data_IF_412636827220
#
_entry.id   IF_412636827220
#
_cell.length_a   1.000
_cell.length_b   1.000
_cell.length_c   1.000
_cell.angle_alpha   90.00
_cell.angle_beta   90.00
_cell.angle_gamma   90.00
#
_symmetry.space_group_name_H-M   'P 1'
#
loop_
_entity.id
_entity.type
_entity.pdbx_description
1 polymer ?
#
# COMPACT_ATOMS: atom_id res chain seq x y z
N UNK A 1 -44.34 21.75 58.98
CA UNK A 1 -43.31 21.57 58.08
C UNK A 1 -42.73 20.92 57.72
N UNK A 2 -42.35 21.19 56.27
CA UNK A 2 -42.28 20.70 54.90
C UNK A 2 -41.13 20.31 54.31
N UNK A 3 -41.24 18.71 53.57
CA UNK A 3 -40.48 18.02 52.86
C UNK A 3 -39.97 18.67 52.19
N UNK A 4 -38.85 19.33 51.73
CA UNK A 4 -37.85 19.70 50.67
C UNK A 4 -36.74 18.33 50.12
N UNK A 5 -38.03 17.51 49.18
CA UNK A 5 -37.26 16.42 48.70
C UNK A 5 -36.56 17.24 47.10
N UNK A 6 -35.38 17.09 47.32
CA UNK A 6 -34.85 17.79 46.40
C UNK A 6 -34.58 16.09 45.05
N UNK A 7 -35.33 16.80 43.94
CA UNK A 7 -35.17 16.02 42.85
C UNK A 7 -34.00 16.20 42.09
N UNK A 8 -32.91 14.64 42.84
CA UNK A 8 -31.55 14.87 41.52
C UNK A 8 -31.90 14.21 40.16
N UNK A 9 -32.31 15.14 39.27
CA UNK A 9 -32.03 14.83 37.81
C UNK A 9 -30.93 14.20 38.08
N UNK A 10 -31.01 12.76 37.60
CA UNK A 10 -29.70 12.33 36.73
C UNK A 10 -29.64 12.78 35.38
N UNK A 11 -28.75 13.79 35.10
CA UNK A 11 -28.98 14.09 33.31
C UNK A 11 -27.76 12.75 33.18
N UNK A 12 -28.35 11.67 32.79
CA UNK A 12 -27.33 11.06 32.06
C UNK A 12 -27.38 11.75 30.61
N UNK A 13 -25.85 11.65 30.81
CA UNK A 13 -25.09 11.84 29.38
C UNK A 13 -25.54 10.92 28.93
N UNK A 14 -26.38 11.04 28.03
CA UNK A 14 -25.92 10.22 26.56
C UNK A 14 -25.14 11.17 25.44
N UNK A 15 -23.49 10.97 25.59
CA UNK A 15 -23.15 11.82 24.34
C UNK A 15 -23.56 10.28 23.49
N UNK A 16 -24.63 11.11 22.76
CA UNK A 16 -24.84 10.19 21.15
C UNK A 16 -23.79 10.89 20.66
N UNK A 17 -22.62 9.89 20.63
CA UNK A 17 -21.00 10.44 19.22
C UNK A 17 -22.29 10.59 18.38
N UNK A 18 -21.83 12.02 18.51
CA UNK A 18 -22.58 12.87 16.91
C UNK A 18 -21.38 12.70 16.21
N UNK A 19 -21.37 12.50 14.64
CA UNK A 19 -20.15 12.58 13.96
C UNK A 19 -20.19 14.41 13.72
N UNK A 20 -19.01 14.37 13.72
CA UNK A 20 -18.48 15.60 13.86
C UNK A 20 -17.38 15.92 13.54
N UNK A 21 -17.15 16.85 12.62
CA UNK A 21 -16.11 17.30 11.81
C UNK A 21 -15.07 18.32 12.27
N UNK A 22 -14.20 18.51 12.15
CA UNK A 22 -13.49 19.57 13.15
C UNK A 22 -12.74 20.14 12.20
N UNK A 23 -12.52 22.04 11.95
CA UNK A 23 -11.67 22.28 11.11
C UNK A 23 -10.11 22.60 11.60
N UNK A 24 -9.38 22.69 10.37
CA UNK A 24 -7.54 22.70 11.23
C UNK A 24 -7.20 21.65 11.19
N UNK A 25 -7.27 20.56 9.99
CA UNK A 25 -6.49 19.31 10.10
C UNK A 25 -4.89 19.93 9.51
N UNK A 26 -3.94 19.56 10.89
CA UNK A 26 -2.71 20.20 10.52
C UNK A 26 -2.16 21.63 10.41
N UNK A 27 -3.03 22.49 11.04
CA UNK A 27 -3.05 23.83 11.22
C UNK A 27 -3.23 24.21 9.77
N UNK A 28 -4.04 23.64 8.84
CA UNK A 28 -4.68 24.08 7.54
C UNK A 28 -5.72 24.68 7.42
N UNK A 29 -5.81 26.19 6.75
CA UNK A 29 -7.23 26.47 7.05
C UNK A 29 -7.67 25.96 5.42
N UNK A 30 -9.40 25.36 5.70
CA UNK A 30 -10.21 24.22 5.28
C UNK A 30 -9.80 23.09 4.81
N UNK A 31 -9.18 22.46 6.05
CA UNK A 31 -9.13 21.30 6.30
C UNK A 31 -9.88 20.73 7.13
N UNK A 32 -10.57 19.93 6.91
CA UNK A 32 -11.57 19.09 8.06
C UNK A 32 -10.93 17.50 8.61
N UNK A 33 -11.49 17.07 9.87
CA UNK A 33 -11.17 15.59 10.37
C UNK A 33 -12.72 15.58 10.77
N UNK A 34 -13.21 14.42 10.54
CA UNK A 34 -14.37 13.95 10.81
C UNK A 34 -14.52 12.45 11.19
N UNK A 35 -15.23 12.66 12.30
CA UNK A 35 -15.17 11.44 12.71
C UNK A 35 -16.60 10.44 13.37
N UNK A 36 -16.79 9.03 13.90
CA UNK A 36 -17.91 9.08 14.91
C UNK A 36 -19.06 8.80 13.08
N UNK A 37 -18.80 8.92 11.72
CA UNK A 37 -19.70 8.64 10.67
C UNK A 37 -20.08 7.56 10.33
N UNK A 38 -21.53 7.08 10.33
CA UNK A 38 -21.83 5.75 10.00
C UNK A 38 -22.43 5.69 8.55
N UNK A 39 -22.50 6.99 7.81
CA UNK A 39 -23.10 7.63 6.32
C UNK A 39 -22.02 8.69 6.08
N UNK A 40 -21.89 8.83 4.72
CA UNK A 40 -21.13 10.14 3.91
C UNK A 40 -22.24 11.21 4.22
N UNK A 41 -22.81 11.70 5.16
CA UNK A 41 -23.97 12.93 5.83
C UNK A 41 -23.54 13.98 6.51
N UNK A 42 -22.12 14.58 6.38
CA UNK A 42 -21.73 15.32 6.88
C UNK A 42 -21.74 16.61 6.65
N UNK A 43 -21.66 17.60 7.15
CA UNK A 43 -21.89 19.29 6.85
C UNK A 43 -20.70 19.71 6.95
N UNK A 44 -19.76 20.29 6.30
CA UNK A 44 -18.68 21.31 6.46
C UNK A 44 -18.81 21.86 4.98
N UNK A 45 -18.32 22.92 4.77
CA UNK A 45 -18.34 24.24 4.00
C UNK A 45 -18.16 24.13 2.69
N UNK A 46 -18.49 24.82 1.66
CA UNK A 46 -18.45 24.10 0.71
C UNK A 46 -16.67 24.16 -0.17
N UNK A 47 -16.23 25.19 0.35
CA UNK A 47 -14.58 26.06 0.13
C UNK A 47 -13.62 24.34 0.90
N UNK A 48 -13.99 23.48 1.26
CA UNK A 48 -13.16 22.20 1.86
C UNK A 48 -12.04 21.90 0.48
N UNK A 49 -10.65 22.23 0.89
CA UNK A 49 -9.41 21.98 0.17
C UNK A 49 -9.55 20.29 1.06
N UNK A 50 -9.37 19.75 2.22
CA UNK A 50 -9.20 18.82 2.11
C UNK A 50 -9.62 18.30 3.36
N UNK A 51 -10.38 16.45 3.45
CA UNK A 51 -11.23 16.02 4.06
C UNK A 51 -10.37 14.87 4.75
N UNK A 52 -10.87 14.66 5.73
CA UNK A 52 -10.20 13.30 6.60
C UNK A 52 -11.46 12.60 7.43
N UNK A 53 -11.50 11.76 6.82
CA UNK A 53 -12.71 10.94 7.51
C UNK A 53 -11.78 9.27 8.42
N UNK A 54 -11.60 9.19 9.47
CA UNK A 54 -11.55 8.32 10.56
C UNK A 54 -12.28 7.75 11.34
N UNK A 55 -12.02 7.12 12.05
CA UNK A 55 -12.93 6.25 13.15
C UNK A 55 -14.66 6.24 13.00
N UNK A 56 -14.55 5.83 11.84
CA UNK A 56 -15.92 5.89 11.66
C UNK A 56 -16.15 4.73 11.23
N UNK A 57 -17.87 4.06 10.35
CA UNK A 57 -18.04 2.71 10.12
C UNK A 57 -18.66 3.07 8.93
N UNK A 58 -18.23 3.38 7.81
CA UNK A 58 -18.37 3.38 6.17
C UNK A 58 -18.35 2.10 5.53
N UNK A 59 -19.33 1.31 5.26
CA UNK A 59 -18.93 0.41 4.54
C UNK A 59 -19.12 0.44 2.80
N UNK A 60 -19.63 1.74 2.52
CA UNK A 60 -20.07 1.68 1.62
C UNK A 60 -19.81 3.39 0.58
N UNK A 61 -19.29 3.49 -0.30
CA UNK A 61 -19.19 5.19 -0.87
C UNK A 61 -20.20 5.28 -2.19
N UNK A 62 -21.10 5.69 -1.90
CA UNK A 62 -22.57 5.75 -2.55
C UNK A 62 -21.74 7.11 -3.61
N UNK A 63 -22.72 6.43 -5.03
CA UNK A 63 -22.69 7.56 -6.43
C UNK A 63 -22.43 8.63 -5.89
N UNK A 64 -21.77 10.23 -6.19
CA UNK A 64 -21.84 11.35 -6.20
C UNK A 64 -21.68 11.69 -4.46
N UNK A 65 -20.82 10.74 -3.85
CA UNK A 65 -20.88 11.51 -2.37
C UNK A 65 -20.13 12.49 -2.42
N UNK A 66 -19.69 13.09 -2.75
CA UNK A 66 -18.22 13.99 -2.99
C UNK A 66 -18.99 15.22 -3.49
N UNK A 67 -19.96 15.28 -4.23
CA UNK A 67 -19.98 16.14 -5.37
C UNK A 67 -20.10 17.78 -4.96
N UNK A 68 -21.04 18.19 -3.49
CA UNK A 68 -20.29 19.19 -2.98
C UNK A 68 -19.47 19.84 -2.93
N UNK A 69 -18.48 19.33 -3.37
CA UNK A 69 -17.09 19.40 -3.01
C UNK A 69 -16.45 19.93 -4.36
N UNK A 70 -16.97 19.27 -5.25
CA UNK A 70 -16.14 19.46 -6.51
C UNK A 70 -15.54 20.32 -7.00
N UNK A 71 -15.76 21.42 -6.77
CA UNK A 71 -15.25 23.06 -7.34
C UNK A 71 -13.95 23.00 -6.46
N UNK A 72 -13.58 22.27 -5.40
CA UNK A 72 -12.55 22.64 -4.29
C UNK A 72 -11.63 21.90 -3.96
N UNK A 73 -11.89 20.86 -3.95
CA UNK A 73 -11.66 19.10 -2.97
C UNK A 73 -10.13 19.45 -3.51
N UNK A 74 -8.60 18.91 -2.68
CA UNK A 74 -7.97 18.70 -3.41
C UNK A 74 -7.48 17.34 -2.73
N UNK A 75 -7.77 17.21 -1.54
CA UNK A 75 -7.03 15.78 -0.70
C UNK A 75 -8.23 15.15 -0.27
N UNK A 76 -8.91 13.86 -0.44
CA UNK A 76 -9.53 13.07 0.32
C UNK A 76 -8.90 12.05 0.95
N UNK A 77 -8.65 11.67 2.32
CA UNK A 77 -8.23 10.45 3.05
C UNK A 77 -9.20 10.17 3.92
N UNK A 78 -9.68 8.72 3.52
CA UNK A 78 -10.86 7.75 4.41
C UNK A 78 -10.22 6.32 5.04
N UNK A 79 -10.04 6.68 6.11
CA UNK A 79 -9.03 5.88 6.77
C UNK A 79 -9.75 4.77 7.98
N UNK A 80 -9.17 3.63 7.68
CA UNK A 80 -9.66 2.47 9.02
C UNK A 80 -11.75 2.58 9.13
N UNK A 81 -12.12 2.98 8.01
CA UNK A 81 -13.54 2.90 8.08
C UNK A 81 -14.21 2.11 7.48
N UNK A 82 -13.47 1.52 7.48
CA UNK A 82 -13.91 -0.68 7.09
C UNK A 82 -15.17 -0.55 5.35
N UNK A 83 -14.29 0.54 4.24
CA UNK A 83 -15.29 0.20 2.98
C UNK A 83 -15.11 -0.88 2.12
N UNK A 84 -15.55 -1.31 1.99
CA UNK A 84 -16.14 -2.31 1.21
C UNK A 84 -16.24 -2.71 -0.57
N UNK A 85 -17.11 -1.29 -0.43
CA UNK A 85 -17.88 -0.77 -2.02
C UNK A 85 -17.63 0.19 -2.05
N UNK A 86 -17.57 0.75 -3.27
CA UNK A 86 -17.23 2.00 -3.68
C UNK A 86 -18.06 2.22 -5.36
N UNK A 87 -18.81 2.61 -5.66
CA UNK A 87 -20.00 2.96 -6.40
C UNK A 87 -19.79 3.46 -7.37
N UNK A 88 -19.74 3.04 -9.30
CA UNK A 88 -19.69 3.79 -9.95
C UNK A 88 -20.13 5.17 -9.95
N UNK A 89 -18.90 6.26 -10.48
CA UNK A 89 -18.68 7.74 -10.18
C UNK A 89 -18.76 8.07 -9.01
N UNK A 90 -18.31 7.18 -7.68
CA UNK A 90 -18.63 8.12 -6.10
C UNK A 90 -17.83 8.86 -6.13
N UNK A 91 -16.77 9.35 -7.09
CA UNK A 91 -16.15 10.53 -6.98
C UNK A 91 -15.80 11.18 -8.28
N UNK A 92 -16.94 11.68 -8.90
CA UNK A 92 -17.45 12.52 -9.78
C UNK A 92 -17.51 13.41 -9.72
N UNK A 93 -17.00 14.49 -11.01
CA UNK A 93 -16.74 15.67 -10.58
C UNK A 93 -16.02 16.30 -9.91
N UNK A 94 -14.70 15.60 -9.05
CA UNK A 94 -14.03 16.25 -8.17
C UNK A 94 -12.61 16.24 -8.87
N UNK A 95 -12.56 17.20 -9.90
CA UNK A 95 -11.61 17.19 -10.85
C UNK A 95 -10.33 17.77 -10.83
N UNK A 96 -10.62 18.76 -9.24
CA UNK A 96 -9.40 19.31 -8.64
C UNK A 96 -8.54 18.35 -8.00
N UNK A 97 -9.08 16.91 -7.33
CA UNK A 97 -8.71 16.16 -6.76
C UNK A 97 -7.45 15.38 -6.65
N UNK A 98 -6.19 15.60 -6.17
CA UNK A 98 -4.78 15.19 -6.43
C UNK A 98 -4.46 13.68 -5.51
N UNK A 99 -5.18 13.77 -4.39
CA UNK A 99 -4.73 12.76 -3.36
C UNK A 99 -5.64 12.10 -2.86
N UNK A 100 -6.21 10.95 -3.71
CA UNK A 100 -7.05 10.22 -2.70
C UNK A 100 -6.21 8.78 -2.06
N UNK A 101 -6.60 9.22 -0.55
CA UNK A 101 -6.21 8.05 0.42
C UNK A 101 -7.39 7.60 0.97
N UNK A 102 -7.36 5.94 0.47
CA UNK A 102 -8.62 4.71 1.63
C UNK A 102 -7.49 3.87 1.86
N UNK A 103 -6.49 4.12 2.61
CA UNK A 103 -5.81 3.55 3.61
C UNK A 103 -6.99 2.48 4.66
N UNK A 104 -6.15 1.20 4.58
CA UNK A 104 -6.72 0.25 6.23
C UNK A 104 -8.09 0.07 6.00
N UNK A 105 -8.56 0.08 4.53
CA UNK A 105 -10.18 -0.53 4.41
C UNK A 105 -10.19 -1.43 4.07
N UNK A 106 -11.21 -2.25 3.28
CA UNK A 106 -11.85 -3.36 3.11
C UNK A 106 -11.90 -3.47 1.21
N UNK A 107 -11.69 -2.47 0.41
CA UNK A 107 -11.76 -2.53 -0.53
C UNK A 107 -10.86 -3.70 -1.30
N UNK A 108 -11.81 -4.15 -2.24
CA UNK A 108 -11.18 -5.65 -3.05
C UNK A 108 -10.94 -5.52 -4.55
N UNK A 109 -10.88 -4.22 -5.09
CA UNK A 109 -11.51 -4.38 -6.39
C UNK A 109 -10.62 -2.79 -6.70
N UNK A 110 -9.54 -2.43 -7.76
CA UNK A 110 -9.63 -0.90 -8.09
C UNK A 110 -10.49 -0.86 -9.71
N UNK A 111 -11.28 -0.45 -9.55
CA UNK A 111 -12.33 -0.15 -10.70
C UNK A 111 -12.19 1.09 -11.52
N UNK A 112 -12.42 0.72 -12.60
CA UNK A 112 -12.24 2.31 -13.46
C UNK A 112 -13.55 3.12 -13.27
N UNK A 113 -14.32 2.35 -13.12
CA UNK A 113 -15.43 3.44 -13.21
C UNK A 113 -15.78 4.28 -11.80
N UNK A 114 -14.75 4.06 -10.59
CA UNK A 114 -14.72 5.45 -9.61
C UNK A 114 -13.50 5.91 -10.12
N UNK A 115 -12.84 5.60 -10.72
CA UNK A 115 -11.33 6.34 -11.19
C UNK A 115 -11.33 7.39 -11.89
N UNK A 116 -12.01 7.25 -13.26
CA UNK A 116 -12.71 7.97 -13.98
C UNK A 116 -13.38 9.27 -14.15
N UNK A 117 -13.53 9.75 -12.43
CA UNK A 117 -13.92 11.08 -12.07
C UNK A 117 -12.77 12.14 -11.59
N UNK A 118 -11.32 11.34 -11.58
CA UNK A 118 -10.35 11.54 -11.10
C UNK A 118 -9.06 12.16 -12.34
N UNK A 119 -9.38 13.13 -13.00
CA UNK A 119 -8.52 13.48 -14.12
C UNK A 119 -6.84 13.68 -13.80
N UNK A 120 -7.51 14.70 -13.05
CA UNK A 120 -6.13 15.08 -11.81
C UNK A 120 -5.13 14.34 -11.01
N UNK A 121 -5.64 12.98 -10.61
CA UNK A 121 -4.94 12.65 -9.77
C UNK A 121 -3.85 12.37 -9.60
N UNK A 122 -2.60 12.54 -8.72
CA UNK A 122 -1.46 12.18 -8.68
C UNK A 122 -1.09 11.36 -7.83
N UNK A 123 -1.38 11.51 -6.14
CA UNK A 123 -1.18 10.25 -5.79
C UNK A 123 -2.19 9.69 -5.36
N UNK A 124 -2.57 7.80 -5.63
CA UNK A 124 -3.73 6.98 -4.60
C UNK A 124 -2.99 6.16 -4.12
N UNK A 125 -3.70 6.13 -2.98
CA UNK A 125 -3.27 5.66 -1.60
C UNK A 125 -3.74 4.33 -0.86
N UNK A 126 -3.76 3.28 -1.48
CA UNK A 126 -4.79 2.18 -1.28
C UNK A 126 -3.96 0.93 0.08
N UNK A 127 -3.22 1.52 0.55
CA UNK A 127 -2.37 0.81 1.87
C UNK A 127 -3.20 0.39 2.97
N UNK A 128 -2.79 -1.08 2.99
CA UNK A 128 -3.77 -1.94 3.49
C UNK A 128 -5.09 -2.11 3.61
N UNK A 129 -5.54 -2.78 2.48
CA UNK A 129 -6.62 -3.08 2.02
C UNK A 129 -7.12 -4.52 1.35
N UNK A 130 -7.84 -5.10 0.58
CA UNK A 130 -7.74 -6.47 0.31
C UNK A 130 -8.05 -6.43 -1.20
N UNK A 131 -7.31 -5.67 -1.96
CA UNK A 131 -7.31 -5.27 -3.44
C UNK A 131 -6.68 -6.92 -3.74
N UNK A 132 -7.57 -7.67 -5.12
CA UNK A 132 -7.25 -8.87 -5.55
C UNK A 132 -7.41 -8.24 -7.16
N UNK A 133 -7.79 -7.46 -7.83
CA UNK A 133 -8.03 -6.81 -9.17
C UNK A 133 -7.90 -5.70 -9.05
N UNK A 134 -7.39 -5.35 -10.55
CA UNK A 134 -7.02 -3.98 -10.85
C UNK A 134 -7.55 -3.75 -12.35
N UNK A 135 -8.44 -3.23 -12.78
CA UNK A 135 -9.25 -2.63 -13.63
C UNK A 135 -7.97 -2.39 -15.02
N UNK A 136 -7.50 -2.75 -15.75
CA UNK A 136 -6.91 -2.52 -16.76
C UNK A 136 -7.19 -1.05 -17.62
N UNK A 137 -7.98 -0.58 -17.55
CA UNK A 137 -8.71 0.53 -17.55
C UNK A 137 -7.84 1.88 -17.03
N UNK A 138 -7.53 1.42 -16.00
CA UNK A 138 -7.59 2.66 -14.68
C UNK A 138 -6.12 3.36 -15.28
N UNK A 139 -5.58 2.25 -16.04
CA UNK A 139 -3.87 2.38 -16.52
C UNK A 139 -3.73 3.98 -17.42
N UNK A 140 -5.39 3.91 -18.08
CA UNK A 140 -5.46 4.90 -19.23
C UNK A 140 -5.64 6.12 -18.97
N UNK A 141 -6.46 5.87 -17.52
CA UNK A 141 -7.19 7.23 -16.89
C UNK A 141 -6.28 7.76 -15.72
N UNK A 142 -5.35 7.23 -15.41
CA UNK A 142 -4.48 7.78 -14.45
C UNK A 142 -3.26 8.72 -14.94
N UNK A 143 -3.34 9.40 -15.97
CA UNK A 143 -2.46 9.92 -16.76
C UNK A 143 -1.42 11.17 -15.67
N UNK A 144 -2.12 11.52 -14.61
CA UNK A 144 -1.69 12.42 -13.44
C UNK A 144 -0.92 12.08 -12.71
N UNK A 145 -1.12 10.17 -12.83
CA UNK A 145 -0.36 9.93 -11.38
C UNK A 145 1.14 9.88 -11.13
N UNK A 146 1.66 10.40 -10.39
CA UNK A 146 2.80 10.22 -9.76
C UNK A 146 3.15 9.49 -8.39
N UNK A 147 2.58 8.86 -7.63
CA UNK A 147 2.53 8.34 -6.42
C UNK A 147 1.50 7.16 -6.07
N UNK A 148 1.83 5.81 -6.10
CA UNK A 148 0.41 5.28 -6.25
C UNK A 148 0.99 3.91 -4.93
N UNK A 149 0.31 3.71 -4.15
CA UNK A 149 0.59 2.29 -3.00
C UNK A 149 -0.56 1.44 -3.05
N UNK A 150 0.34 0.35 -3.12
CA UNK A 150 -1.20 -0.48 -3.62
C UNK A 150 -0.25 -1.77 -2.20
N UNK A 151 0.65 -1.38 -1.40
CA UNK A 151 1.30 -1.74 -0.46
C UNK A 151 0.57 -2.70 0.75
N UNK A 152 1.01 -4.14 1.20
CA UNK A 152 -0.39 -4.70 1.82
C UNK A 152 -1.46 -5.00 1.39
N UNK A 153 -1.77 -5.69 0.39
CA UNK A 153 -3.09 -6.32 -0.40
C UNK A 153 -2.73 -7.68 -0.38
N UNK A 154 -4.07 -7.55 -1.40
CA UNK A 154 -4.28 -9.42 -2.19
C UNK A 154 -3.13 -9.53 -3.27
N UNK A 155 -3.03 -8.53 -4.07
CA UNK A 155 -2.56 -8.79 -5.61
C UNK A 155 -1.57 -10.19 -5.73
N UNK A 156 -2.27 -10.51 -6.40
CA UNK A 156 -1.13 -11.92 -7.25
C UNK A 156 -0.99 -12.00 -8.43
N UNK A 157 -1.69 -11.14 -9.49
CA UNK A 157 -1.98 -11.21 -10.69
C UNK A 157 -0.92 -9.64 -11.17
N UNK A 158 0.26 -10.18 -11.88
CA UNK A 158 1.31 -8.84 -12.07
C UNK A 158 0.84 -7.76 -12.42
N UNK A 159 1.71 -6.52 -12.46
CA UNK A 159 1.43 -5.34 -12.81
C UNK A 159 2.45 -5.30 -14.20
N UNK A 160 2.37 -5.87 -15.72
CA UNK A 160 3.27 -5.83 -16.70
C UNK A 160 3.85 -4.59 -16.80
N UNK A 161 4.91 -4.99 -17.41
CA UNK A 161 5.21 -3.72 -17.63
C UNK A 161 4.55 -2.49 -18.95
N UNK A 162 4.12 -3.40 -19.87
CA UNK A 162 2.99 -2.87 -20.86
C UNK A 162 2.36 -1.85 -20.05
N UNK A 163 1.17 -2.05 -19.53
CA UNK A 163 0.30 -1.40 -18.33
C UNK A 163 1.29 -0.12 -17.15
N UNK A 164 2.24 -0.95 -16.88
CA UNK A 164 2.78 0.57 -16.58
C UNK A 164 3.38 1.36 -17.04
N UNK A 165 3.80 1.26 -18.04
CA UNK A 165 4.07 2.18 -19.80
C UNK A 165 3.17 3.45 -19.66
N UNK A 166 1.92 3.06 -19.03
CA UNK A 166 0.92 4.06 -19.49
C UNK A 166 0.97 5.09 -18.35
N UNK A 167 1.50 4.97 -17.15
CA UNK A 167 1.59 6.10 -16.32
C UNK A 167 2.70 6.48 -16.23
N UNK A 168 2.76 7.70 -17.25
CA UNK A 168 4.27 8.14 -17.53
C UNK A 168 5.05 9.16 -16.66
N UNK A 169 3.85 9.58 -15.81
CA UNK A 169 4.26 10.63 -14.51
C UNK A 169 4.90 9.63 -13.21
N UNK A 170 4.58 8.53 -13.40
CA UNK A 170 4.62 7.77 -12.17
C UNK A 170 5.94 8.26 -11.90
N UNK A 171 6.22 7.89 -10.55
CA UNK A 171 7.76 8.08 -9.47
C UNK A 171 7.82 7.98 -8.87
N UNK A 172 6.47 7.01 -8.08
CA UNK A 172 6.98 6.02 -6.61
C UNK A 172 5.75 5.25 -6.85
N UNK A 173 5.91 3.94 -6.63
CA UNK A 173 5.39 2.99 -6.06
C UNK A 173 5.15 2.01 -4.92
N UNK A 174 4.39 1.65 -3.95
CA UNK A 174 5.10 1.02 -2.98
C UNK A 174 4.03 -0.37 -3.70
N UNK A 175 4.62 -1.83 -3.56
CA UNK A 175 4.27 -3.22 -4.00
C UNK A 175 4.23 -3.96 -2.85
N UNK A 176 5.00 -3.81 -1.64
CA UNK A 176 5.18 -4.51 -0.32
C UNK A 176 3.93 -4.98 -0.32
N UNK A 177 4.11 -6.65 0.49
CA UNK A 177 3.01 -7.01 1.21
C UNK A 177 1.90 -7.56 0.19
N UNK A 178 2.24 -7.90 -1.06
CA UNK A 178 1.12 -8.09 -1.61
C UNK A 178 1.89 -10.03 -2.12
N UNK A 179 0.78 -10.89 -2.84
CA UNK A 179 1.19 -12.19 -2.59
C UNK A 179 1.78 -12.38 -4.11
N UNK A 180 2.53 -11.80 -5.10
CA UNK A 180 3.43 -11.90 -6.29
C UNK A 180 4.04 -13.12 -6.23
N UNK A 181 3.50 -13.81 -7.44
CA UNK A 181 4.64 -14.97 -7.52
C UNK A 181 5.92 -14.66 -8.17
N UNK A 182 6.86 -15.30 -8.24
CA UNK A 182 8.27 -14.74 -8.57
C UNK A 182 8.50 -14.83 -9.99
N UNK A 183 7.58 -14.90 -10.58
CA UNK A 183 7.73 -14.32 -12.49
C UNK A 183 7.21 -13.18 -12.41
N UNK A 184 6.33 -12.84 -11.27
CA UNK A 184 5.70 -11.51 -11.32
C UNK A 184 6.42 -10.15 -11.23
N UNK A 185 7.59 -10.63 -10.12
CA UNK A 185 8.33 -9.56 -9.61
C UNK A 185 9.44 -9.36 -10.30
N UNK A 186 10.05 -10.29 -11.23
CA UNK A 186 11.06 -10.13 -11.63
C UNK A 186 11.04 -9.26 -12.82
N UNK A 187 10.41 -9.19 -14.18
CA UNK A 187 9.68 -8.38 -14.96
C UNK A 187 9.71 -6.48 -14.68
N UNK A 188 8.26 -7.13 -13.39
CA UNK A 188 8.05 -5.80 -12.96
C UNK A 188 8.83 -4.65 -12.09
N UNK A 189 9.89 -5.47 -11.76
CA UNK A 189 11.14 -4.79 -10.78
C UNK A 189 12.06 -4.40 -11.21
N UNK A 190 12.39 -5.13 -12.68
CA UNK A 190 13.42 -4.47 -13.36
C UNK A 190 12.72 -3.45 -14.50
N UNK A 191 11.74 -3.30 -14.67
CA UNK A 191 11.04 -2.45 -15.82
C UNK A 191 10.98 -1.07 -14.40
N UNK A 192 10.25 -1.04 -13.20
CA UNK A 192 10.43 0.08 -12.55
C UNK A 192 11.79 0.72 -12.20
N UNK A 193 12.74 -0.43 -11.71
CA UNK A 193 14.39 -0.21 -11.71
C UNK A 193 14.82 0.82 -13.18
N UNK A 194 14.58 0.30 -13.98
CA UNK A 194 15.24 0.74 -15.66
C UNK A 194 14.16 1.64 -15.70
N UNK A 195 13.55 2.56 -15.16
CA UNK A 195 12.77 3.47 -15.75
C UNK A 195 12.68 4.78 -14.26
N UNK A 196 13.64 4.51 -13.79
CA UNK A 196 13.73 4.82 -12.47
C UNK A 196 12.64 5.49 -11.51
N UNK A 197 11.73 4.91 -11.65
CA UNK A 197 10.93 4.94 -10.63
C UNK A 197 10.86 3.88 -9.21
N UNK A 198 11.15 4.61 -8.11
CA UNK A 198 11.24 4.55 -6.83
C UNK A 198 10.25 3.10 -7.02
N UNK A 199 10.50 1.82 -5.89
CA UNK A 199 9.67 1.65 -5.29
C UNK A 199 9.81 0.66 -3.86
N UNK A 200 9.10 0.36 -3.26
CA UNK A 200 9.24 -0.40 -2.14
C UNK A 200 8.66 -1.88 -1.87
N UNK A 201 9.47 -2.65 -2.18
CA UNK A 201 9.12 -4.31 -2.73
C UNK A 201 9.06 -4.93 -0.35
N UNK A 202 8.72 -6.21 -0.33
CA UNK A 202 9.51 -6.90 0.53
C UNK A 202 10.95 -7.37 0.32
N UNK A 203 11.36 -7.24 1.44
CA UNK A 203 12.85 -7.73 1.80
C UNK A 203 12.87 -9.17 2.28
N UNK A 204 12.29 -10.75 1.47
CA UNK A 204 12.29 -11.48 1.96
C UNK A 204 13.59 -12.33 1.21
N UNK A 205 14.06 -13.72 2.18
CA UNK A 205 15.00 -14.46 2.00
C UNK A 205 14.50 -15.63 0.55
N UNK A 206 13.57 -15.06 0.10
CA UNK A 206 13.01 -15.58 -0.53
C UNK A 206 13.42 -15.34 -2.17
N UNK A 207 14.27 -14.16 -2.38
CA UNK A 207 14.24 -13.46 -3.24
C UNK A 207 15.90 -13.98 -3.67
N UNK A 208 16.37 -13.93 -2.53
CA UNK A 208 18.05 -14.60 -2.84
C UNK A 208 17.89 -15.75 -3.24
N UNK A 209 16.90 -17.00 -2.83
CA UNK A 209 16.97 -17.83 -2.91
C UNK A 209 15.88 -18.35 -4.42
N UNK A 210 15.30 -17.45 -4.86
CA UNK A 210 14.64 -17.65 -6.27
C UNK A 210 15.87 -16.93 -6.94
N UNK A 211 17.07 -15.52 -7.09
CA UNK A 211 18.06 -15.88 -7.91
C UNK A 211 18.83 -16.89 -7.97
N UNK A 212 19.19 -17.68 -6.63
CA UNK A 212 19.98 -18.65 -6.74
C UNK A 212 19.31 -20.02 -7.40
N UNK A 213 17.72 -20.10 -7.41
CA UNK A 213 17.08 -20.84 -7.83
C UNK A 213 17.43 -20.87 -9.68
N UNK A 214 16.86 -19.68 -10.44
CA UNK A 214 16.84 -19.58 -11.45
C UNK A 214 18.51 -19.35 -12.21
N UNK A 215 19.48 -19.46 -11.02
CA UNK A 215 20.77 -19.35 -12.03
C UNK A 215 21.17 -20.76 -12.18
N UNK A 216 20.66 -21.48 -10.83
CA UNK A 216 21.82 -22.85 -10.77
C UNK A 216 20.70 -24.09 -11.08
N UNK A 217 19.37 -24.28 -10.80
CA UNK A 217 18.43 -25.35 -11.24
C UNK A 217 17.61 -24.96 -13.26
N UNK A 218 17.81 -26.36 -13.66
CA UNK A 218 17.79 -26.13 -14.86
C UNK A 218 16.13 -25.78 -15.35
N UNK A 219 15.66 -25.46 -15.87
CA UNK A 219 14.05 -24.91 -16.41
C UNK A 219 13.60 -24.08 -15.42
N UNK A 220 13.66 -23.82 -14.60
CA UNK A 220 13.58 -22.69 -13.14
C UNK A 220 13.16 -21.62 -14.27
N UNK A 221 14.09 -21.14 -15.06
CA UNK A 221 13.96 -19.68 -16.19
C UNK A 221 12.41 -19.83 -16.62
N UNK A 222 12.00 -21.48 -16.80
CA UNK A 222 10.74 -21.45 -18.33
C UNK A 222 9.44 -22.10 -17.62
N UNK A 223 9.60 -23.03 -16.27
CA UNK A 223 8.62 -23.33 -15.61
C UNK A 223 8.52 -23.11 -14.28
N UNK A 224 7.33 -22.78 -13.69
CA UNK A 224 7.01 -22.12 -12.48
C UNK A 224 6.81 -23.23 -10.97
N UNK A 225 6.58 -24.66 -11.63
CA UNK A 225 6.89 -25.53 -11.34
C UNK A 225 7.96 -26.06 -10.42
N UNK A 226 9.23 -26.12 -11.10
CA UNK A 226 10.34 -26.32 -10.60
C UNK A 226 10.66 -25.09 -10.69
N UNK A 227 11.12 -24.11 -10.28
CA UNK A 227 11.25 -22.74 -9.38
C UNK A 227 10.84 -22.89 -8.20
N UNK A 228 9.43 -23.04 -8.24
CA UNK A 228 8.44 -23.24 -7.07
C UNK A 228 9.37 -24.58 -6.19
N UNK A 229 9.84 -25.45 -6.99
CA UNK A 229 10.33 -26.78 -6.40
C UNK A 229 11.77 -26.71 -5.57
N UNK A 230 12.14 -25.75 -6.47
CA UNK A 230 13.76 -25.41 -6.16
C UNK A 230 13.89 -24.50 -4.74
N UNK A 231 12.49 -23.45 -4.85
CA UNK A 231 12.52 -22.25 -3.90
C UNK A 231 12.82 -23.21 -2.52
N UNK A 232 11.52 -23.96 -2.49
CA UNK A 232 10.62 -25.42 -1.32
C UNK A 232 11.67 -25.89 -0.89
N UNK A 233 12.73 -26.54 -1.60
CA UNK A 233 13.24 -27.41 -1.17
C UNK A 233 14.84 -26.98 -0.65
N UNK A 234 14.92 -25.60 -0.97
CA UNK A 234 15.97 -24.68 -0.37
C UNK A 234 15.66 -24.13 0.94
N UNK A 235 13.87 -23.56 0.84
CA UNK A 235 13.58 -23.62 2.14
C UNK A 235 13.60 -24.63 3.58
N UNK A 236 12.73 -25.52 2.79
CA UNK A 236 12.86 -26.92 3.68
C UNK A 236 13.86 -27.68 3.65
N UNK A 237 15.23 -27.54 2.92
CA UNK A 237 16.64 -28.18 3.64
C UNK A 237 17.31 -27.02 4.96
N UNK A 238 16.66 -25.96 4.98
CA UNK A 238 16.75 -24.79 5.76
C UNK A 238 16.02 -24.97 7.21
N UNK A 239 16.29 -26.15 7.59
CA UNK A 239 15.82 -26.40 8.84
C UNK A 239 16.92 -26.08 9.88
N UNK A 240 18.29 -25.55 9.28
CA UNK A 240 19.25 -24.92 9.32
C UNK A 240 19.11 -23.20 9.40
N UNK A 241 18.42 -23.02 8.67
CA UNK A 241 18.62 -20.92 8.25
C UNK A 241 17.22 -20.66 9.30
N UNK A 242 18.02 -19.71 10.69
CA UNK A 242 17.29 -19.45 11.28
C UNK A 242 16.79 -18.04 10.70
N UNK A 243 15.97 -18.64 10.34
CA UNK A 243 15.15 -16.58 10.02
C UNK A 243 15.20 -15.58 11.84
N UNK A 244 16.55 -16.18 12.29
CA UNK A 244 16.31 -14.58 13.28
C UNK A 244 17.65 -14.01 12.63
N UNK A 245 17.73 -12.79 13.30
CA UNK A 245 19.24 -11.64 13.41
C UNK A 245 20.45 -12.62 13.89
N UNK A 246 20.36 -13.39 14.51
CA UNK A 246 21.28 -14.61 15.10
C UNK A 246 21.90 -15.28 14.30
N UNK A 247 21.27 -16.12 13.45
CA UNK A 247 21.32 -16.83 12.10
C UNK A 247 22.22 -16.51 11.22
N UNK A 248 21.85 -14.96 10.48
CA UNK A 248 22.38 -14.25 9.74
C UNK A 248 23.73 -13.65 10.52
N UNK A 249 23.99 -13.22 11.49
CA UNK A 249 24.91 -13.01 12.14
C UNK A 249 26.17 -13.82 12.31
N UNK A 250 25.29 -15.32 12.58
CA UNK A 250 26.60 -16.23 12.49
C UNK A 250 27.12 -16.94 11.26
N UNK A 251 26.37 -16.34 10.14
CA UNK A 251 26.91 -16.90 8.72
C UNK A 251 27.74 -15.95 8.31
N UNK A 252 27.41 -14.57 8.57
CA UNK A 252 28.19 -13.47 8.66
C UNK A 252 29.82 -13.96 9.30
N UNK A 253 29.80 -14.39 10.13
CA UNK A 253 30.92 -14.32 11.02
C UNK A 253 31.28 -15.58 10.60
N UNK A 254 31.26 -16.34 10.11
CA UNK A 254 31.58 -17.75 9.32
C UNK A 254 32.09 -17.20 7.77
N UNK A 255 31.60 -16.47 7.41
CA UNK A 255 32.18 -15.93 5.68
C UNK A 255 33.12 -14.80 6.20
N UNK A 256 33.40 -14.03 7.09
CA UNK A 256 34.04 -12.96 7.77
C UNK A 256 35.14 -13.98 8.05
N UNK A 257 35.30 -15.00 8.73
CA UNK A 257 36.54 -16.14 8.67
C UNK A 257 37.57 -16.41 7.93
N UNK A 258 36.35 -16.88 7.13
CA UNK A 258 36.50 -17.49 5.80
C UNK A 258 37.81 -16.69 4.91
N UNK A 259 37.14 -15.57 4.85
CA UNK A 259 37.66 -14.31 4.40
C UNK A 259 39.20 -14.14 5.34
N UNK A 260 39.35 -14.19 6.02
CA UNK A 260 40.55 -13.71 6.72
C UNK A 260 41.14 -14.77 6.58
N UNK A 261 40.95 -16.02 6.74
CA UNK A 261 41.88 -17.06 6.48
C UNK A 261 42.56 -17.24 4.96
N UNK A 262 41.37 -16.93 3.61
CA UNK A 262 41.74 -16.56 2.34
C UNK A 262 42.88 -15.36 2.50
N UNK A 263 43.36 -14.44 3.16
CA UNK A 263 43.83 -13.07 3.32
C UNK A 263 45.10 -14.15 3.48
N UNK A 264 45.01 -14.69 4.62
CA UNK A 264 46.56 -14.93 5.51
C UNK A 264 47.38 -16.20 4.29
N UNK A 265 46.61 -16.79 3.61
CA UNK A 265 46.71 -17.67 2.56
C UNK A 265 47.61 -17.13 1.83
N UNK A 266 46.67 -15.81 0.93
CA UNK A 266 47.40 -15.02 0.06
C UNK A 266 48.66 -14.56 0.61
N UNK A 267 48.32 -13.39 1.72
CA UNK A 267 50.00 -13.05 2.34
C UNK A 267 50.61 -14.37 2.14
N UNK A 268 50.51 -15.41 2.71
CA UNK A 268 51.97 -16.38 3.04
C UNK A 268 52.37 -16.98 1.43
N UNK A 269 51.35 -16.96 0.50
CA UNK A 269 52.28 -17.17 -1.08
C UNK A 269 52.94 -16.09 -1.90
N UNK A 270 51.91 -15.13 -1.51
CA UNK A 270 52.96 -13.71 -1.63
C UNK A 270 54.36 -13.39 -0.86
N UNK A 271 54.73 -14.08 -0.10
CA UNK A 271 56.08 -14.33 0.98
C UNK A 271 56.79 -15.15 0.14
N UNK A 272 55.94 -16.22 -0.40
CA UNK A 272 57.20 -17.36 -0.62
C UNK A 272 57.57 -17.24 -2.17
N UNK A 273 56.94 -15.91 -2.91
CA UNK A 273 57.37 -15.69 -4.11
C UNK A 273 58.15 -14.75 -4.69
N UNK A 274 58.93 -14.28 -3.59
CA UNK A 274 60.37 -13.43 -3.06
C UNK A 274 61.79 -14.44 -2.17
#
# INVERSE_FOLDING_TARGET
>A
MRDLLGSIVLATCLVSCLATCTPGLNGRENWYQCEGLNQLNFQIPPGAKGISIVNSNISKIKTDAFAQFSDSLIELNITGCGVEEIEPDAFRGLDNLQILGLVNNKIRKIDATWIRGLPNLRALILWRNRVVDIDSKIYDLLHELVVWDIAHNELSACLSPDMLKKLKKLRKILIAGNPWSYRCRAPMTWYLGSNHIRFIKDWSISDLLIEECLAHEPGADREDAILNKCVDRMVGSSDTLPYSVAGLNEQVRKLTGKVSALEQEVAALKKAKV
#
